data_IF_665210473525
#
_entry.id   IF_665210473525
#
_cell.length_a   1.000
_cell.length_b   1.000
_cell.length_c   1.000
_cell.angle_alpha   90.00
_cell.angle_beta   90.00
_cell.angle_gamma   90.00
#
_symmetry.space_group_name_H-M   'P 1'
#
loop_
_entity.id
_entity.type
_entity.pdbx_description
1 polymer ?
#
# COMPACT_ATOMS: atom_id res chain seq x y z
N UNK A 1 12.09 -7.57 12.39
CA UNK A 1 11.80 -6.12 11.82
C UNK A 1 12.71 -5.43 12.46
N UNK A 2 14.02 -4.34 11.58
CA UNK A 2 15.06 -3.83 11.81
C UNK A 2 14.74 -2.57 11.66
N UNK A 3 15.02 -1.95 12.32
CA UNK A 3 15.03 -0.20 11.93
C UNK A 3 16.20 0.32 11.14
N UNK A 4 16.45 0.67 10.08
CA UNK A 4 17.79 1.34 9.31
C UNK A 4 17.82 2.74 9.60
N UNK A 5 16.29 3.55 9.48
CA UNK A 5 16.70 5.09 9.48
C UNK A 5 15.32 5.53 10.30
N UNK A 6 15.36 6.36 11.35
CA UNK A 6 14.63 6.82 11.82
C UNK A 6 14.91 8.71 11.73
N UNK A 7 13.75 9.10 11.42
CA UNK A 7 13.37 10.71 11.18
C UNK A 7 12.35 10.99 11.62
N UNK A 8 12.63 12.27 12.64
CA UNK A 8 11.99 13.05 12.91
C UNK A 8 11.44 14.02 12.34
N UNK A 9 10.24 14.62 11.90
CA UNK A 9 9.41 15.34 11.46
C UNK A 9 8.51 16.53 12.07
N UNK A 10 9.16 17.34 12.64
CA UNK A 10 8.47 18.20 13.75
C UNK A 10 7.04 19.06 13.54
N UNK A 11 7.24 19.87 12.05
CA UNK A 11 6.21 20.11 10.86
C UNK A 11 4.93 19.16 10.92
N UNK A 12 4.84 17.53 10.74
CA UNK A 12 3.73 16.87 10.67
C UNK A 12 3.62 16.20 11.85
N UNK A 13 3.96 16.61 13.29
CA UNK A 13 3.95 15.65 14.13
C UNK A 13 4.35 14.29 13.85
N UNK A 14 4.93 13.74 13.35
CA UNK A 14 5.76 12.46 12.66
C UNK A 14 6.90 11.98 12.97
N UNK A 15 7.30 11.04 13.33
CA UNK A 15 8.53 10.16 13.12
C UNK A 15 8.18 8.95 11.72
N UNK A 16 8.93 9.29 10.79
CA UNK A 16 9.27 8.23 9.63
C UNK A 16 10.08 7.14 10.04
N UNK A 17 9.90 5.98 9.97
CA UNK A 17 10.80 4.84 10.42
C UNK A 17 11.16 4.04 8.73
N UNK A 18 12.51 4.05 8.22
CA UNK A 18 12.70 2.81 7.45
C UNK A 18 12.84 1.59 7.83
N UNK A 19 12.19 0.82 7.91
CA UNK A 19 12.58 -0.71 8.09
C UNK A 19 12.73 -1.70 7.32
N UNK A 20 13.57 -2.76 7.44
CA UNK A 20 13.66 -3.79 7.13
C UNK A 20 13.34 -5.03 7.91
N UNK A 21 12.55 -6.43 6.81
CA UNK A 21 12.37 -7.43 7.14
C UNK A 21 12.60 -8.13 6.72
N UNK A 22 13.34 -9.23 7.47
CA UNK A 22 14.10 -10.01 7.01
C UNK A 22 13.02 -11.56 7.48
N UNK A 23 12.57 -12.49 6.40
CA UNK A 23 11.90 -13.30 7.13
C UNK A 23 11.45 -15.01 6.58
N UNK A 24 13.05 -15.72 6.90
CA UNK A 24 13.46 -16.20 5.77
C UNK A 24 13.27 -17.59 6.33
N UNK A 25 11.89 -17.99 7.18
CA UNK A 25 11.54 -19.19 7.12
C UNK A 25 9.62 -18.83 7.67
N UNK A 26 8.97 -17.87 7.01
CA UNK A 26 8.18 -17.08 7.16
C UNK A 26 7.52 -17.03 5.43
N UNK A 27 5.78 -16.86 5.13
CA UNK A 27 5.41 -15.80 4.59
C UNK A 27 5.48 -14.39 5.00
N UNK A 28 5.45 -13.29 3.75
CA UNK A 28 5.11 -12.06 3.75
C UNK A 28 4.56 -11.37 4.89
N UNK A 29 5.11 -10.84 5.86
CA UNK A 29 4.29 -10.38 6.66
C UNK A 29 2.97 -9.37 6.48
N UNK A 30 1.88 -9.85 7.19
CA UNK A 30 0.80 -8.48 6.40
C UNK A 30 1.25 -7.89 7.52
N UNK A 31 0.19 -6.66 6.91
CA UNK A 31 0.46 -5.34 7.04
C UNK A 31 -0.19 -4.94 8.66
N UNK A 32 -0.85 -5.50 8.98
CA UNK A 32 -1.09 -5.51 10.51
C UNK A 32 -0.06 -6.00 11.47
N UNK A 33 0.64 -7.22 11.43
CA UNK A 33 2.04 -7.20 11.57
C UNK A 33 3.03 -6.07 11.80
N UNK A 34 3.27 -5.77 10.50
CA UNK A 34 3.70 -4.74 10.27
C UNK A 34 3.74 -3.19 11.18
N UNK A 35 2.61 -2.81 10.88
CA UNK A 35 2.05 -1.85 12.27
C UNK A 35 2.43 -2.00 13.19
N UNK A 36 1.57 -3.44 14.02
CA UNK A 36 1.96 -3.85 15.50
C UNK A 36 3.72 -3.69 15.79
N UNK A 37 4.45 -4.79 14.77
CA UNK A 37 6.05 -4.41 15.04
C UNK A 37 6.65 -2.88 14.68
N UNK A 38 6.08 -2.16 14.03
CA UNK A 38 6.12 -0.26 14.07
C UNK A 38 6.22 0.33 15.18
N UNK A 39 4.84 -0.07 16.06
CA UNK A 39 4.45 0.80 17.27
C UNK A 39 5.04 0.23 18.59
N UNK A 40 5.70 -1.04 18.57
CA UNK A 40 6.72 -1.81 19.43
C UNK A 40 8.22 -1.24 19.09
N UNK A 41 8.56 -0.91 18.05
CA UNK A 41 10.16 -0.09 17.54
C UNK A 41 10.16 1.42 18.04
N UNK A 42 9.11 2.08 17.96
CA UNK A 42 8.75 3.61 19.08
C UNK A 42 8.27 3.35 20.74
N UNK A 43 9.11 3.80 21.47
CA UNK A 43 8.18 3.90 22.40
C UNK A 43 7.05 5.40 22.71
N UNK A 44 6.28 4.90 22.55
CA UNK A 44 4.90 5.96 22.95
C UNK A 44 3.98 6.04 21.67
N UNK A 45 4.20 5.28 20.45
CA UNK A 45 3.49 5.00 19.45
C UNK A 45 1.94 3.91 19.80
N UNK A 46 0.87 4.59 19.66
CA UNK A 46 -0.52 3.80 19.87
C UNK A 46 -0.41 3.00 18.52
N UNK A 47 -0.75 1.94 18.02
CA UNK A 47 -1.23 1.03 16.31
C UNK A 47 -2.20 2.08 15.80
N UNK A 48 -2.87 2.79 16.01
CA UNK A 48 -4.14 3.51 15.84
C UNK A 48 -3.60 4.81 14.60
N UNK A 49 -2.33 5.22 15.00
CA UNK A 49 -1.31 6.36 14.36
C UNK A 49 -0.11 5.79 13.90
N UNK A 50 -0.34 4.35 13.10
CA UNK A 50 0.61 3.70 12.68
C UNK A 50 0.75 3.49 11.38
N UNK A 51 0.47 4.13 10.19
CA UNK A 51 0.57 3.72 9.10
C UNK A 51 1.72 3.53 8.22
N UNK A 52 1.63 2.37 7.65
CA UNK A 52 2.72 1.86 6.73
C UNK A 52 2.40 2.08 5.38
N UNK A 53 3.28 2.63 4.67
CA UNK A 53 3.39 2.90 3.25
C UNK A 53 4.60 2.17 2.32
N UNK A 54 4.79 2.08 1.41
CA UNK A 54 6.17 1.55 0.61
C UNK A 54 6.09 0.39 0.78
N UNK A 55 5.66 -0.90 1.01
CA UNK A 55 5.92 -2.11 1.21
C UNK A 55 6.71 -2.66 0.17
N UNK A 56 7.60 -2.72 -0.31
CA UNK A 56 8.09 -3.46 -0.84
C UNK A 56 8.82 -5.03 -0.53
N UNK A 57 8.65 -6.08 -1.18
CA UNK A 57 8.94 -7.15 -1.13
C UNK A 57 9.67 -7.80 -2.23
N UNK A 58 11.04 -8.09 -1.98
CA UNK A 58 11.85 -8.63 -2.87
C UNK A 58 11.98 -9.75 -3.41
N UNK A 59 11.63 -10.36 -4.48
CA UNK A 59 11.35 -11.37 -5.28
C UNK A 59 12.57 -12.32 -5.41
N UNK A 60 12.80 -13.58 -5.10
CA UNK A 60 13.63 -14.47 -4.55
C UNK A 60 14.18 -14.31 -3.40
N UNK A 61 13.98 -13.37 -2.82
CA UNK A 61 14.52 -13.02 -1.19
C UNK A 61 13.63 -12.87 -0.31
N UNK A 62 13.87 -13.34 1.02
CA UNK A 62 12.84 -13.16 1.98
C UNK A 62 13.04 -12.00 2.55
N UNK A 63 13.13 -10.91 2.22
CA UNK A 63 13.35 -9.94 2.50
C UNK A 63 12.37 -8.37 1.95
N UNK A 64 11.74 -7.85 3.17
CA UNK A 64 10.76 -7.33 3.23
C UNK A 64 11.08 -5.71 3.54
N UNK A 65 11.17 -4.47 2.18
CA UNK A 65 11.28 -3.46 3.08
C UNK A 65 10.19 -2.20 3.18
N UNK A 66 9.71 -1.43 4.20
CA UNK A 66 9.00 -0.54 4.26
C UNK A 66 8.82 0.79 4.98
N UNK A 67 7.76 1.84 4.78
CA UNK A 67 8.38 3.36 5.45
C UNK A 67 7.25 3.44 6.67
N UNK A 68 7.65 3.00 7.66
CA UNK A 68 5.91 3.40 8.89
C UNK A 68 6.26 4.92 9.15
N UNK A 69 5.08 5.67 9.02
CA UNK A 69 4.81 6.76 9.64
C UNK A 69 3.94 6.63 11.07
N UNK A 70 4.20 7.11 11.79
CA UNK A 70 4.25 7.48 13.41
C UNK A 70 3.61 8.71 13.86
N UNK A 71 2.04 9.08 13.95
CA UNK A 71 1.88 10.11 14.18
C UNK A 71 1.60 10.37 15.77
N UNK A 72 1.76 11.62 16.01
CA UNK A 72 1.48 11.83 17.89
C UNK A 72 0.84 12.12 18.15
N UNK A 73 -0.38 12.76 17.17
CA UNK A 73 -1.52 13.09 17.49
C UNK A 73 -3.03 12.46 16.14
N UNK A 74 -4.18 12.58 16.56
CA UNK A 74 -5.17 12.21 15.51
C UNK A 74 -5.26 13.10 14.56
N UNK A 75 -4.90 14.54 14.71
CA UNK A 75 -5.34 15.96 14.08
C UNK A 75 -4.32 15.35 13.05
N UNK A 76 -2.89 14.70 13.41
CA UNK A 76 -1.52 14.59 12.49
C UNK A 76 -2.04 13.46 11.80
N UNK A 77 -2.61 12.68 12.30
CA UNK A 77 -2.96 11.27 11.49
C UNK A 77 -3.87 11.66 10.34
N UNK A 78 -5.14 12.88 10.55
CA UNK A 78 -6.26 13.16 10.05
C UNK A 78 -5.58 13.66 8.65
N UNK A 79 -4.50 13.65 7.99
CA UNK A 79 -3.76 14.28 7.19
C UNK A 79 -3.86 13.48 6.31
N UNK A 80 -3.55 12.36 6.76
CA UNK A 80 -3.32 11.27 5.87
C UNK A 80 -4.36 10.56 4.53
N UNK A 81 -4.64 10.66 3.74
CA UNK A 81 -6.00 10.59 2.48
C UNK A 81 -6.58 9.52 3.27
N UNK A 82 -7.59 9.70 2.70
CA UNK A 82 -8.73 8.79 3.54
C UNK A 82 -8.60 6.87 2.98
N UNK A 83 -8.21 6.89 1.72
CA UNK A 83 -7.76 5.48 1.35
C UNK A 83 -6.58 4.34 2.18
N UNK A 84 -5.99 5.60 2.89
CA UNK A 84 -5.03 5.23 3.36
C UNK A 84 -5.58 4.86 4.92
N UNK A 85 -6.43 5.64 5.30
CA UNK A 85 -7.14 5.18 6.99
C UNK A 85 -8.01 4.29 6.60
N UNK A 86 -8.86 3.80 5.49
CA UNK A 86 -9.46 2.61 5.11
C UNK A 86 -8.73 1.42 4.89
N UNK A 87 -7.90 1.59 4.01
CA UNK A 87 -6.39 0.23 4.89
C UNK A 87 -6.15 0.13 5.83
N UNK A 88 -6.09 0.55 6.61
CA UNK A 88 -5.48 0.67 8.10
C UNK A 88 -6.83 0.56 9.12
N UNK A 89 -7.97 0.17 8.47
CA UNK A 89 -9.04 -0.24 9.56
C UNK A 89 -9.76 1.07 9.95
N UNK A 90 -9.96 2.72 9.55
CA UNK A 90 -10.53 3.24 9.81
C UNK A 90 -11.50 3.04 8.44
N UNK A 91 -13.19 2.94 9.56
CA UNK A 91 -14.87 2.72 8.78
C UNK A 91 -14.07 3.77 7.32
N UNK A 92 -14.80 3.54 5.92
CA UNK A 92 -15.18 4.56 4.87
C UNK A 92 -16.25 5.76 4.94
N UNK A 93 -16.03 6.77 5.39
CA UNK A 93 -16.64 7.70 5.01
C UNK A 93 -17.74 7.41 3.82
N UNK A 94 -18.91 7.58 3.33
CA UNK A 94 -19.13 7.18 2.41
C UNK A 94 -19.52 8.15 0.98
N UNK A 95 -17.99 7.96 0.61
CA UNK A 95 -18.02 8.76 -0.77
C UNK A 95 -18.79 8.50 -1.72
N UNK A 96 -19.66 9.28 -2.16
CA UNK A 96 -20.87 9.35 -3.09
C UNK A 96 -20.23 9.04 -4.10
N UNK A 97 -21.10 8.06 -4.74
CA UNK A 97 -20.73 7.54 -6.22
C UNK A 97 -20.61 8.49 -6.82
N UNK A 98 -19.55 8.65 -7.74
CA UNK A 98 -19.01 9.60 -9.10
C UNK A 98 -19.59 8.24 -10.17
N UNK A 99 -20.61 7.72 -10.88
CA UNK A 99 -21.09 7.15 -11.64
C UNK A 99 -20.57 6.83 -12.57
N UNK A 100 -20.10 5.34 -12.43
CA UNK A 100 -19.46 4.70 -13.37
C UNK A 100 -19.97 5.28 -14.96
N UNK A 101 -19.36 6.49 -15.87
CA UNK A 101 -19.47 5.98 -17.33
C UNK A 101 -19.50 4.88 -17.93
N UNK A 102 -20.41 4.08 -18.93
CA UNK A 102 -20.52 2.48 -19.18
C UNK A 102 -19.01 2.19 -20.55
N UNK A 103 -18.49 1.54 -20.46
CA UNK A 103 -17.44 1.40 -21.45
C UNK A 103 -18.30 1.12 -22.57
N UNK A 104 -17.64 2.01 -24.08
CA UNK A 104 -18.67 1.37 -25.46
C UNK A 104 -17.82 -0.25 -25.63
N UNK A 105 -18.87 -0.51 -26.13
CA UNK A 105 -18.79 -2.14 -26.81
C UNK A 105 -18.16 -2.18 -28.27
N UNK A 106 -16.96 -3.17 -28.05
CA UNK A 106 -16.83 -3.46 -29.85
C UNK A 106 -17.72 -3.27 -30.51
N UNK A 107 -17.92 -2.76 -31.48
CA UNK A 107 -19.17 -3.03 -32.79
C UNK A 107 -18.39 -3.37 -33.77
N UNK A 108 -18.47 -4.05 -34.88
CA UNK A 108 -18.51 -4.76 -36.07
C UNK A 108 -17.90 -3.87 -36.99
N UNK A 109 -16.72 -4.24 -38.25
CA UNK A 109 -17.01 -4.66 -39.64
C UNK A 109 -15.98 -5.65 -40.31
N UNK A 110 -15.75 -6.01 -40.60
CA UNK A 110 -16.23 -6.79 -41.90
C UNK A 110 -15.65 -6.43 -43.19
N UNK A 111 -15.16 -7.33 -44.66
CA UNK A 111 -14.89 -7.07 -45.44
C UNK A 111 -13.50 -8.44 -45.76
N UNK A 112 -13.66 -9.40 -46.14
CA UNK A 112 -14.01 -9.74 -47.74
C UNK A 112 -12.74 -9.70 -48.60
N UNK A 113 -11.74 -10.76 -48.94
CA UNK A 113 -11.07 -10.70 -50.40
C UNK A 113 -10.36 -11.99 -50.58
N UNK A 114 -10.90 -12.93 -51.33
CA UNK A 114 -10.47 -13.76 -51.85
C UNK A 114 -9.07 -13.86 -52.58
N UNK A 115 -8.66 -15.49 -52.64
CA UNK A 115 -7.43 -16.41 -53.32
C UNK A 115 -6.74 -16.95 -53.00
N UNK A 116 -7.24 -18.63 -53.61
CA UNK A 116 -6.79 -18.96 -55.00
C UNK A 116 -5.53 -19.82 -54.87
N UNK A 117 -5.24 -20.85 -55.28
CA UNK A 117 -3.91 -21.59 -55.86
C UNK A 117 -3.13 -21.99 -54.19
N UNK A 118 -2.94 -23.71 -54.56
CA UNK A 118 -1.80 -24.49 -55.03
C UNK A 118 -1.23 -25.15 -54.15
N UNK A 119 -0.31 -26.36 -54.30
CA UNK A 119 0.79 -27.51 -54.12
C UNK A 119 0.98 -27.48 -52.60
N UNK A 120 1.05 -28.65 -51.54
CA UNK A 120 1.55 -29.82 -52.40
C UNK A 120 0.81 -31.27 -51.60
#
# INVERSE_FOLDING_TARGET
MQVVERKENPLLDRVEIRFVWNHDSSRTPSRREMVAAAAKAEPGAKQEFVFVKDVSTRYGRPQTTGLALIYGSSESAALEPEYVKVRHGAEPEPKAETPEAPEPAPAEEAAEGESEDGDE
#
